data_IF_370449982157
#
_entry.id   IF_370449982157
#
_cell.length_a   1.000
_cell.length_b   1.000
_cell.length_c   1.000
_cell.angle_alpha   90.00
_cell.angle_beta   90.00
_cell.angle_gamma   90.00
#
_symmetry.space_group_name_H-M   'P 1'
#
loop_
_entity.id
_entity.type
_entity.pdbx_description
1 polymer ?
#
# COMPACT_ATOMS: atom_id res chain seq x y z
N UNK A 1 16.37 28.70 -6.02
CA UNK A 1 16.80 28.18 -6.80
C UNK A 1 16.94 26.60 -6.35
N UNK A 2 16.65 25.48 -6.69
CA UNK A 2 16.97 23.83 -6.03
C UNK A 2 17.90 23.76 -6.59
N UNK A 3 18.53 22.79 -5.72
CA UNK A 3 20.08 21.69 -6.21
C UNK A 3 19.88 20.86 -5.31
N UNK A 4 20.65 20.16 -5.60
CA UNK A 4 20.66 18.28 -5.16
C UNK A 4 20.84 18.07 -3.68
N UNK A 5 19.72 17.42 -3.27
CA UNK A 5 19.56 17.12 -1.97
C UNK A 5 18.54 18.24 -1.40
N UNK A 6 18.13 18.90 -1.87
CA UNK A 6 17.00 19.76 -1.30
C UNK A 6 15.76 18.78 -0.98
N UNK A 7 15.21 18.53 0.06
CA UNK A 7 13.59 17.95 0.64
C UNK A 7 12.86 18.69 0.04
N UNK A 8 12.05 18.30 -0.76
CA UNK A 8 10.65 18.37 -1.63
C UNK A 8 9.11 17.99 -1.02
N UNK A 9 7.93 18.78 -0.80
CA UNK A 9 6.99 17.91 -0.31
C UNK A 9 6.27 18.04 -2.15
N UNK A 10 5.84 17.24 -2.70
CA UNK A 10 4.59 17.53 -4.13
C UNK A 10 3.13 18.12 -3.46
N UNK A 11 3.07 18.59 -5.20
CA UNK A 11 1.32 19.70 -4.66
C UNK A 11 0.78 19.09 -5.74
N UNK A 12 -1.17 19.46 -5.71
CA UNK A 12 -1.45 18.87 -6.72
C UNK A 12 -1.48 19.86 -7.60
N UNK A 13 -2.36 19.57 -8.83
CA UNK A 13 -2.88 20.76 -9.43
C UNK A 13 -3.41 21.65 -8.95
N UNK A 14 -3.93 22.03 -7.83
CA UNK A 14 -4.08 23.19 -7.52
C UNK A 14 -3.07 24.43 -6.65
N UNK A 15 -2.01 23.43 -6.26
CA UNK A 15 -0.72 23.98 -5.77
C UNK A 15 -0.69 23.73 -4.12
N UNK A 16 -1.89 22.72 -3.75
CA UNK A 16 -1.29 22.27 -2.63
C UNK A 16 -0.77 20.97 -2.14
N UNK A 17 -0.44 20.48 -1.25
CA UNK A 17 0.36 19.13 -1.07
C UNK A 17 -0.66 18.39 -1.09
N UNK A 18 -0.29 16.82 -2.03
CA UNK A 18 -0.48 15.78 -2.54
C UNK A 18 -1.20 15.18 -0.80
N UNK A 19 -2.49 14.64 -0.65
CA UNK A 19 -2.92 13.91 0.39
C UNK A 19 -3.09 12.62 0.01
N UNK A 20 -2.33 12.03 0.42
CA UNK A 20 -1.61 12.28 1.60
C UNK A 20 -0.35 12.30 0.95
N UNK A 21 0.63 13.28 2.09
CA UNK A 21 1.66 14.29 1.64
C UNK A 21 2.78 13.29 1.21
N UNK A 22 3.46 13.54 -0.14
CA UNK A 22 4.46 12.92 -0.67
C UNK A 22 5.62 13.89 -0.53
N UNK A 23 6.89 13.07 -0.25
CA UNK A 23 7.65 13.85 0.03
C UNK A 23 9.02 13.12 -0.76
N UNK A 24 9.83 13.76 -1.49
CA UNK A 24 10.98 13.61 -2.04
C UNK A 24 12.36 14.26 -1.65
N UNK A 25 13.63 13.87 -2.60
CA UNK A 25 14.94 14.34 -2.32
C UNK A 25 14.87 14.87 -4.25
N UNK A 26 15.68 16.06 -4.21
CA UNK A 26 16.01 15.90 -5.23
C UNK A 26 17.43 15.41 -5.73
N UNK A 27 17.37 14.75 -6.48
CA UNK A 27 18.90 14.00 -7.13
C UNK A 27 19.40 14.86 -8.23
N UNK A 28 18.56 15.46 -9.28
CA UNK A 28 19.72 16.29 -9.89
C UNK A 28 18.91 16.99 -10.50
N UNK A 29 19.18 18.32 -11.19
CA UNK A 29 18.91 19.74 -11.52
C UNK A 29 18.98 19.44 -12.82
N UNK A 30 18.43 19.71 -13.86
CA UNK A 30 17.59 19.57 -15.35
C UNK A 30 17.94 21.19 -15.72
N UNK A 31 18.59 22.15 -16.13
CA UNK A 31 18.26 23.12 -16.59
C UNK A 31 17.51 23.86 -15.51
N UNK A 32 16.60 24.89 -16.03
CA UNK A 32 16.13 25.94 -14.96
C UNK A 32 14.32 25.59 -14.13
N UNK A 33 13.80 24.17 -15.40
CA UNK A 33 12.54 24.11 -14.91
C UNK A 33 12.41 22.44 -14.24
N UNK A 34 13.13 21.81 -15.00
CA UNK A 34 13.10 20.48 -14.08
C UNK A 34 13.81 20.11 -13.26
N UNK A 35 13.45 19.06 -12.49
CA UNK A 35 14.42 18.08 -11.63
C UNK A 35 14.06 16.69 -11.25
N UNK A 36 15.18 15.63 -11.11
CA UNK A 36 14.68 14.19 -11.11
C UNK A 36 14.99 13.88 -9.10
N UNK A 37 13.27 13.87 -9.13
CA UNK A 37 13.17 13.50 -7.39
C UNK A 37 13.51 12.08 -7.31
N UNK A 38 13.97 11.90 -5.93
CA UNK A 38 14.19 10.54 -5.50
C UNK A 38 13.24 10.42 -4.81
N UNK A 39 12.50 9.36 -4.62
CA UNK A 39 11.32 8.87 -3.68
C UNK A 39 11.43 7.72 -2.68
N UNK A 40 11.05 8.25 -1.36
CA UNK A 40 11.59 7.57 -0.03
C UNK A 40 11.49 5.76 -0.73
N UNK A 41 10.89 5.28 -1.49
CA UNK A 41 10.72 3.62 -2.13
C UNK A 41 12.02 3.21 -3.25
N UNK A 42 13.07 4.38 -3.23
CA UNK A 42 13.74 3.93 -4.17
C UNK A 42 13.11 4.32 -5.51
N UNK A 43 12.23 4.80 -5.70
CA UNK A 43 11.35 5.34 -7.09
C UNK A 43 11.97 6.51 -7.96
N UNK A 44 11.96 7.06 -8.43
CA UNK A 44 12.57 8.48 -9.25
C UNK A 44 11.77 8.68 -10.01
N UNK A 45 11.44 10.10 -9.89
CA UNK A 45 10.56 10.59 -11.75
C UNK A 45 11.17 11.92 -12.11
N UNK A 46 10.86 12.54 -13.04
CA UNK A 46 11.17 13.43 -13.54
C UNK A 46 10.28 14.75 -12.85
N UNK A 47 10.24 15.89 -12.71
CA UNK A 47 9.29 16.78 -12.58
C UNK A 47 9.70 18.19 -12.92
N UNK A 48 8.46 19.02 -13.04
CA UNK A 48 8.79 20.74 -13.13
C UNK A 48 8.84 21.61 -11.58
N UNK A 49 9.42 22.43 -11.85
CA UNK A 49 9.39 23.03 -10.44
C UNK A 49 8.53 24.20 -9.79
N UNK A 50 7.64 23.84 -10.52
CA UNK A 50 6.33 24.48 -10.08
C UNK A 50 4.81 23.24 -9.21
N UNK A 51 5.83 21.70 -9.38
CA UNK A 51 4.91 20.89 -8.88
C UNK A 51 5.40 20.18 -7.48
N UNK A 52 6.31 21.03 -6.82
CA UNK A 52 6.83 20.68 -5.56
C UNK A 52 7.53 22.12 -4.76
N UNK A 53 7.22 22.17 -3.43
CA UNK A 53 8.06 23.09 -2.89
C UNK A 53 8.99 22.50 -1.97
N UNK A 54 9.81 23.42 -1.40
CA UNK A 54 10.95 22.94 -0.71
C UNK A 54 10.49 22.58 0.92
N UNK A 55 10.75 21.58 1.55
CA UNK A 55 10.81 21.75 2.71
C UNK A 55 11.87 22.03 3.64
N UNK A 56 12.06 21.58 4.84
CA UNK A 56 12.87 21.47 5.70
C UNK A 56 13.25 20.13 6.66
N UNK A 57 14.27 19.48 6.89
CA UNK A 57 14.54 17.96 7.60
C UNK A 57 13.73 17.89 8.50
N UNK A 58 13.10 18.57 9.38
CA UNK A 58 12.00 18.26 10.45
C UNK A 58 10.76 17.73 10.07
N UNK A 59 10.23 18.59 8.55
CA UNK A 59 8.99 18.55 8.56
C UNK A 59 9.26 17.22 7.17
N UNK A 60 10.39 17.02 6.53
CA UNK A 60 10.39 15.57 5.23
C UNK A 60 10.47 14.41 6.54
N UNK A 61 11.34 14.53 7.62
CA UNK A 61 11.09 12.91 8.53
C UNK A 61 9.43 12.84 9.38
N UNK A 62 9.20 13.94 9.68
CA UNK A 62 7.74 14.12 10.18
C UNK A 62 7.34 13.39 9.53
N UNK A 63 6.83 13.68 7.91
CA UNK A 63 5.88 13.36 7.12
C UNK A 63 6.13 12.13 6.97
N UNK A 64 7.94 11.50 6.29
CA UNK A 64 7.98 10.05 6.23
C UNK A 64 7.81 9.04 7.91
N UNK A 65 8.40 9.23 8.85
CA UNK A 65 7.71 8.46 9.86
C UNK A 65 6.11 8.32 9.85
N UNK A 66 5.31 9.67 9.64
CA UNK A 66 3.56 9.56 9.23
C UNK A 66 3.44 8.25 8.40
N UNK A 67 3.99 7.95 7.35
CA UNK A 67 3.94 7.48 5.73
C UNK A 67 4.38 5.99 6.85
N UNK A 68 5.20 5.71 7.40
CA UNK A 68 5.92 4.79 8.04
C UNK A 68 5.10 4.00 9.51
N UNK A 69 4.50 5.21 9.38
CA UNK A 69 3.62 4.48 10.87
C UNK A 69 2.23 4.28 10.69
N UNK A 70 2.02 4.61 9.35
CA UNK A 70 0.61 4.33 8.80
C UNK A 70 0.96 3.66 7.89
N UNK A 71 1.93 2.84 7.27
CA UNK A 71 2.02 1.42 6.33
C UNK A 71 1.49 -0.01 7.08
N UNK A 72 0.61 -0.09 6.78
CA UNK A 72 -0.33 -1.19 8.03
C UNK A 72 0.37 -2.28 7.16
N UNK A 73 1.19 -3.12 7.30
CA UNK A 73 1.26 -4.32 7.09
C UNK A 73 0.30 -5.11 5.46
N UNK A 74 0.76 -4.91 4.42
CA UNK A 74 -0.31 -5.74 3.73
C UNK A 74 -0.17 -7.30 3.73
N UNK A 75 -1.79 -7.95 3.77
CA UNK A 75 -1.74 -9.34 4.07
C UNK A 75 -0.50 -10.10 2.50
N UNK A 76 -0.09 -11.00 3.00
CA UNK A 76 0.43 -11.41 1.98
C UNK A 76 0.32 -12.95 2.16
N UNK A 77 0.20 -13.99 0.81
CA UNK A 77 0.25 -15.26 0.38
C UNK A 77 0.13 -15.54 1.82
N UNK A 78 -0.66 -16.67 2.01
CA UNK A 78 -0.39 -17.56 2.79
C UNK A 78 0.84 -18.80 2.39
N UNK A 79 1.33 -19.17 2.95
CA UNK A 79 3.28 -19.79 2.74
C UNK A 79 2.33 -21.12 3.37
N UNK A 80 1.30 -21.45 2.60
CA UNK A 80 0.99 -23.05 3.50
C UNK A 80 1.47 -24.41 2.02
N UNK A 81 1.68 -25.17 2.10
CA UNK A 81 0.94 -26.38 1.20
C UNK A 81 -0.09 -26.58 1.30
N UNK A 82 -0.86 -26.12 0.70
CA UNK A 82 -2.23 -26.16 0.93
C UNK A 82 -2.84 -27.74 0.35
N UNK A 83 -2.26 -28.27 -0.46
CA UNK A 83 -2.35 -30.13 -0.71
C UNK A 83 -2.32 -30.41 0.99
N UNK A 84 -1.29 -30.90 1.08
CA UNK A 84 -1.03 -31.27 2.46
C UNK A 84 -1.60 -31.19 3.89
N UNK A 85 -1.75 -29.50 3.77
CA UNK A 85 -2.65 -29.16 4.92
C UNK A 85 -4.26 -29.18 4.72
N UNK A 86 -5.08 -29.69 3.80
CA UNK A 86 -6.00 -30.04 3.69
C UNK A 86 -5.71 -31.92 4.07
N UNK A 87 -5.30 -31.91 3.16
CA UNK A 87 -5.17 -33.53 3.41
C UNK A 87 -4.75 -33.90 5.01
N UNK A 88 -4.63 -33.44 6.05
CA UNK A 88 -4.78 -33.98 7.55
C UNK A 88 -6.14 -33.70 8.30
N UNK A 89 -7.14 -32.88 7.63
CA UNK A 89 -8.32 -32.98 7.54
C UNK A 89 -9.56 -33.61 6.92
N UNK A 90 -10.59 -33.74 7.66
CA UNK A 90 -11.21 -34.77 7.14
C UNK A 90 -12.10 -34.46 6.03
N UNK A 91 -12.49 -35.18 4.89
CA UNK A 91 -12.69 -35.40 3.47
C UNK A 91 -13.79 -33.82 3.23
N UNK A 92 -15.04 -33.42 3.49
CA UNK A 92 -15.76 -32.38 3.73
C UNK A 92 -15.34 -31.19 3.94
N UNK A 93 -13.71 -31.15 5.32
CA UNK A 93 -13.28 -29.68 5.21
C UNK A 93 -11.81 -29.44 4.44
N UNK A 94 -11.81 -30.58 3.28
CA UNK A 94 -10.95 -30.29 2.54
C UNK A 94 -11.11 -29.75 1.52
N UNK A 95 -12.65 -29.57 1.17
CA UNK A 95 -13.11 -29.05 -0.22
C UNK A 95 -13.28 -27.56 0.18
N UNK A 96 -13.33 -27.38 1.42
CA UNK A 96 -14.21 -25.73 2.43
C UNK A 96 -12.54 -25.38 2.23
N UNK A 97 -11.57 -25.81 2.46
CA UNK A 97 -10.02 -25.68 2.39
C UNK A 97 -9.31 -24.99 1.52
N UNK A 98 -9.80 -25.98 0.28
CA UNK A 98 -9.76 -25.03 -0.91
C UNK A 98 -10.27 -24.15 -1.72
N UNK A 99 -11.54 -23.97 -1.13
CA UNK A 99 -12.41 -23.03 -1.92
C UNK A 99 -11.90 -21.49 -0.76
N UNK A 100 -11.56 -21.94 0.46
CA UNK A 100 -11.45 -20.32 1.44
C UNK A 100 -9.36 -19.93 1.30
N UNK A 101 -8.97 -21.42 0.38
CA UNK A 101 -7.48 -20.70 0.19
C UNK A 101 -7.64 -19.75 -1.20
N UNK A 102 -7.90 -20.08 -2.06
CA UNK A 102 -8.42 -19.55 -3.16
C UNK A 102 -9.29 -18.37 -3.02
N UNK A 103 -10.04 -18.03 -2.15
CA UNK A 103 -10.74 -16.76 -2.32
C UNK A 103 -9.48 -15.87 -1.45
N UNK A 104 -8.80 -16.21 -0.43
CA UNK A 104 -7.91 -15.46 0.46
C UNK A 104 -6.73 -14.79 -0.70
N UNK A 105 -6.76 -16.07 -1.33
CA UNK A 105 -5.38 -15.46 -2.29
C UNK A 105 -6.04 -14.41 -3.52
N UNK A 106 -7.41 -14.23 -3.65
CA UNK A 106 -8.05 -13.37 -4.09
C UNK A 106 -8.19 -12.10 -3.71
N UNK A 107 -8.29 -12.31 -2.83
CA UNK A 107 -8.30 -10.78 -1.88
C UNK A 107 -7.14 -10.19 -1.87
N UNK A 108 -6.43 -10.75 -1.26
CA UNK A 108 -5.18 -10.03 -1.53
C UNK A 108 -4.40 -10.20 -2.88
N UNK A 109 -4.64 -10.38 -3.38
CA UNK A 109 -4.49 -9.25 -4.46
C UNK A 109 -5.18 -8.13 -5.09
N UNK A 110 -6.94 -7.93 -4.31
CA UNK A 110 -7.48 -7.04 -4.21
C UNK A 110 -6.77 -5.73 -3.79
N UNK A 111 -6.58 -6.11 -2.76
CA UNK A 111 -5.54 -5.44 -1.33
C UNK A 111 -4.55 -4.70 -2.01
N UNK A 112 -3.66 -5.80 -2.35
CA UNK A 112 -2.46 -5.56 -2.97
C UNK A 112 -2.56 -4.48 -4.09
N UNK A 113 -3.71 -4.62 -5.07
CA UNK A 113 -3.26 -3.64 -6.62
C UNK A 113 -4.69 -2.37 -6.17
N UNK A 114 -5.14 -2.22 -4.91
CA UNK A 114 -5.44 -1.41 -4.31
C UNK A 114 -5.37 -0.42 -3.32
N UNK A 115 -4.89 -0.73 -2.15
CA UNK A 115 -4.38 -0.33 -0.79
C UNK A 115 -3.62 0.77 -1.51
N UNK A 116 -2.56 0.56 -2.24
CA UNK A 116 -1.41 1.89 -2.92
C UNK A 116 -2.66 3.05 -3.04
N UNK A 117 -3.37 2.77 -3.78
CA UNK A 117 -4.55 4.11 -4.14
C UNK A 117 -5.11 4.74 -3.44
N UNK A 118 -6.14 3.62 -2.74
CA UNK A 118 -7.03 4.35 -1.40
C UNK A 118 -6.23 4.59 -0.25
N UNK A 119 -4.36 4.63 -0.12
CA UNK A 119 -3.71 5.41 0.85
C UNK A 119 -3.04 6.57 -0.32
N UNK A 120 -2.93 6.46 -1.42
CA UNK A 120 -2.81 8.06 -1.73
C UNK A 120 -3.60 8.57 -2.47
N UNK A 121 -4.86 8.19 -2.58
CA UNK A 121 -5.61 9.18 -3.01
C UNK A 121 -7.16 9.89 -2.11
N UNK A 122 -7.09 8.97 -0.85
CA UNK A 122 -8.08 9.01 -0.11
C UNK A 122 -9.18 8.29 -0.84
N UNK A 123 -10.47 7.90 0.40
CA UNK A 123 -11.09 6.99 -0.36
C UNK A 123 -12.57 7.60 -1.04
N UNK A 124 -12.63 9.11 -0.72
CA UNK A 124 -13.13 10.20 -1.36
C UNK A 124 -13.33 10.37 -2.46
N UNK A 125 -11.87 10.21 -3.35
CA UNK A 125 -11.27 10.20 -4.56
C UNK A 125 -11.94 9.01 -4.97
N UNK A 126 -11.95 7.54 -4.86
CA UNK A 126 -11.71 6.39 -5.21
C UNK A 126 -13.23 6.22 -6.49
N UNK A 127 -13.12 5.42 -7.66
CA UNK A 127 -14.48 5.37 -8.06
C UNK A 127 -15.36 3.92 -6.75
N UNK A 128 -16.53 4.33 -6.81
CA UNK A 128 -17.26 3.90 -5.82
C UNK A 128 -17.35 1.76 -5.92
N UNK A 129 -17.71 1.58 -7.51
CA UNK A 129 -17.26 0.44 -7.70
C UNK A 129 -15.76 -0.22 -6.87
N UNK A 130 -14.55 0.27 -6.92
CA UNK A 130 -13.27 0.01 -6.45
C UNK A 130 -13.29 0.05 -5.06
N UNK A 131 -13.93 0.97 -4.33
CA UNK A 131 -14.18 1.17 -3.22
C UNK A 131 -15.29 -0.26 -2.41
N UNK A 132 -15.93 -0.62 -3.18
CA UNK A 132 -16.69 -1.80 -2.65
C UNK A 132 -15.76 -3.21 -3.02
N UNK A 133 -15.22 -3.27 -3.95
CA UNK A 133 -14.35 -4.62 -3.89
C UNK A 133 -13.57 -4.32 -3.20
N UNK A 134 -12.45 -3.35 -2.44
CA UNK A 134 -11.82 -3.09 -1.50
C UNK A 134 -12.24 -3.44 -0.42
N UNK A 135 -13.09 -2.91 -0.02
CA UNK A 135 -14.03 -3.28 0.88
C UNK A 135 -14.47 -4.73 1.59
N UNK A 136 -14.92 -5.30 0.41
CA UNK A 136 -15.07 -6.60 0.00
C UNK A 136 -13.80 -7.63 0.59
N UNK A 137 -12.81 -7.05 -0.06
CA UNK A 137 -11.44 -7.89 0.14
C UNK A 137 -10.82 -7.56 1.41
N UNK A 138 -11.09 -6.16 2.43
CA UNK A 138 -11.00 -6.16 3.76
C UNK A 138 -11.69 -6.91 5.03
N UNK A 139 -13.01 -7.66 3.95
CA UNK A 139 -13.89 -8.10 5.26
C UNK A 139 -13.47 -9.56 5.04
N UNK A 140 -13.18 -9.86 3.50
CA UNK A 140 -12.83 -11.42 2.94
C UNK A 140 -11.40 -11.80 3.84
N UNK A 141 -10.86 -11.36 3.47
CA UNK A 141 -9.11 -11.23 4.37
C UNK A 141 -9.08 -11.88 5.63
N UNK A 142 -10.01 -11.06 6.26
CA UNK A 142 -10.10 -11.57 7.96
C UNK A 142 -10.86 -12.78 8.03
N UNK A 143 -12.03 -12.97 7.49
CA UNK A 143 -12.77 -14.20 7.25
C UNK A 143 -12.19 -15.48 6.97
N UNK A 144 -11.00 -15.42 5.73
CA UNK A 144 -10.54 -16.48 5.21
C UNK A 144 -9.23 -16.73 6.43
N UNK A 145 -8.48 -15.89 6.84
CA UNK A 145 -7.57 -15.25 7.72
C UNK A 145 -8.57 -16.59 9.26
N UNK A 146 -9.24 -16.15 10.05
CA UNK A 146 -10.07 -16.67 11.21
C UNK A 146 -10.45 -18.22 10.74
N UNK A 147 -10.37 -18.28 9.57
CA UNK A 147 -10.95 -19.85 9.42
C UNK A 147 -10.03 -20.60 9.03
N UNK A 148 -8.07 -19.95 8.66
CA UNK A 148 -7.14 -20.79 8.74
C UNK A 148 -6.65 -21.08 10.36
N UNK A 149 -6.71 -19.64 10.75
CA UNK A 149 -6.15 -19.58 12.46
C UNK A 149 -6.89 -20.55 13.11
N UNK A 150 -8.12 -20.89 12.88
CA UNK A 150 -8.96 -22.02 13.83
C UNK A 150 -8.71 -23.34 13.31
N UNK A 151 -7.73 -23.32 12.17
CA UNK A 151 -7.61 -24.90 11.71
C UNK A 151 -5.87 -24.48 12.23
N UNK A 152 -4.71 -23.91 12.50
CA UNK A 152 -3.36 -23.77 12.78
C UNK A 152 -3.57 -22.26 13.39
N UNK A 153 -4.05 -22.12 15.00
CA UNK A 153 -2.87 -20.64 15.80
C UNK A 153 -2.05 -19.97 15.29
N UNK A 154 -1.01 -20.81 14.61
CA UNK A 154 0.31 -20.16 14.21
C UNK A 154 -0.04 -19.10 12.62
N UNK A 155 -0.89 -19.42 11.68
CA UNK A 155 -1.37 -18.52 10.88
C UNK A 155 -1.86 -16.74 11.54
N UNK A 156 -1.56 -16.11 11.41
CA UNK A 156 -2.21 -14.91 11.79
C UNK A 156 -3.08 -14.14 11.00
N UNK A 157 -4.05 -13.67 12.19
CA UNK A 157 -5.66 -12.95 11.42
C UNK A 157 -4.76 -11.49 11.09
N UNK A 158 -4.90 -10.99 10.23
CA UNK A 158 -4.77 -9.21 9.85
C UNK A 158 -5.31 -8.23 10.48
N UNK A 159 -4.98 -7.30 10.80
CA UNK A 159 -5.53 -6.03 11.63
C UNK A 159 -5.47 -4.89 10.29
N UNK A 160 -6.20 -4.99 9.63
CA UNK A 160 -6.99 -4.25 8.24
C UNK A 160 -7.88 -2.64 8.62
#
# INVERSE_FOLDING_TARGET
>A
MYKKGDKVILLDYSGKPVVPNIVAVIEDVFGNDRVRLLLPDNGCCMEFVDRFEKIDEKKYDEILHSVKENEKNLPVDLQLDIRKFAAKHPRRRKDEILNMFDQDKRYISILQAYSGRVMMYGEENINEHFLYEYNDAVRGIIKTRTFFHELDESIPVPDL
#
